data_IF_908328103869
#
_entry.id   IF_908328103869
#
_cell.length_a   1.000
_cell.length_b   1.000
_cell.length_c   1.000
_cell.angle_alpha   90.00
_cell.angle_beta   90.00
_cell.angle_gamma   90.00
#
_symmetry.space_group_name_H-M   'P 1'
#
loop_
_entity.id
_entity.type
_entity.pdbx_description
1 polymer ?
#
# COMPACT_ATOMS: atom_id res chain seq x y z
N UNK A 1 -33.88 54.47 -20.15
CA UNK A 1 -32.68 54.42 -20.09
C UNK A 1 -32.69 53.97 -18.46
N UNK A 2 -32.76 52.29 -18.67
CA UNK A 2 -33.23 51.37 -17.09
C UNK A 2 -32.53 50.57 -17.67
N UNK A 3 -31.39 50.50 -15.97
CA UNK A 3 -29.98 49.21 -16.53
C UNK A 3 -30.98 48.37 -15.14
N UNK A 4 -31.12 46.97 -15.49
CA UNK A 4 -31.44 45.78 -15.20
C UNK A 4 -30.06 45.41 -14.22
N UNK A 5 -30.70 45.51 -12.97
CA UNK A 5 -29.41 45.00 -12.48
C UNK A 5 -29.81 43.44 -11.78
N UNK A 6 -28.85 42.44 -12.43
CA UNK A 6 -29.33 40.91 -12.29
C UNK A 6 -28.14 40.55 -11.33
N UNK A 7 -28.51 40.63 -9.71
CA UNK A 7 -27.58 39.77 -8.85
C UNK A 7 -27.61 38.37 -8.75
N UNK A 8 -26.32 37.89 -9.00
CA UNK A 8 -26.37 36.82 -8.54
C UNK A 8 -26.22 36.25 -7.33
N UNK A 9 -26.81 35.26 -7.01
CA UNK A 9 -26.98 35.25 -5.52
C UNK A 9 -26.13 33.62 -5.51
N UNK A 10 -24.79 34.04 -5.14
CA UNK A 10 -23.55 32.83 -4.46
C UNK A 10 -24.21 32.52 -3.33
N UNK A 11 -25.15 31.23 -3.35
CA UNK A 11 -24.91 30.49 -1.90
C UNK A 11 -25.09 29.02 -2.21
N UNK A 12 -24.18 28.66 -3.55
CA UNK A 12 -24.48 27.29 -3.58
C UNK A 12 -23.05 26.11 -3.47
N UNK A 13 -21.78 26.26 -3.32
CA UNK A 13 -21.07 26.11 -3.85
C UNK A 13 -19.52 26.02 -2.40
N UNK A 14 -19.16 26.28 -1.48
CA UNK A 14 -19.02 26.22 -0.37
C UNK A 14 -18.23 24.60 0.27
N UNK A 15 -19.34 23.96 0.24
CA UNK A 15 -18.66 22.66 1.21
C UNK A 15 -18.03 21.68 0.40
N UNK A 16 -18.45 21.71 -0.87
CA UNK A 16 -17.82 20.39 -1.85
C UNK A 16 -16.59 20.84 -2.25
N UNK A 17 -15.90 22.35 -2.85
CA UNK A 17 -15.11 22.79 -3.02
C UNK A 17 -13.87 22.68 -1.91
N UNK A 18 -14.47 22.95 -0.63
CA UNK A 18 -13.69 22.71 0.45
C UNK A 18 -12.73 21.03 0.94
N UNK A 19 -13.80 20.08 0.91
CA UNK A 19 -13.43 18.73 0.82
C UNK A 19 -12.47 18.44 -0.28
N UNK A 20 -13.10 18.88 -1.38
CA UNK A 20 -12.06 18.47 -2.46
C UNK A 20 -10.57 18.89 -2.27
N UNK A 21 -10.04 20.56 -2.33
CA UNK A 21 -8.81 21.06 -2.02
C UNK A 21 -7.97 20.38 -0.51
N UNK A 22 -9.34 19.61 0.01
CA UNK A 22 -8.55 18.99 0.56
C UNK A 22 -7.84 17.30 0.87
N UNK A 23 -7.97 17.27 -0.23
CA UNK A 23 -7.93 15.63 -0.96
C UNK A 23 -6.42 16.32 -2.01
N UNK A 24 -6.73 16.82 -2.41
CA UNK A 24 -5.63 17.66 -3.25
C UNK A 24 -3.87 18.00 -2.69
N UNK A 25 -4.13 18.19 -1.53
CA UNK A 25 -3.08 18.43 -0.27
C UNK A 25 -2.50 16.92 0.44
N UNK A 26 -3.34 16.13 0.23
CA UNK A 26 -3.30 15.05 1.44
C UNK A 26 -2.39 13.74 1.16
N UNK A 27 -1.34 13.77 2.75
CA UNK A 27 -0.48 12.76 2.68
C UNK A 27 -0.94 11.66 2.48
N UNK A 28 0.18 11.23 1.89
CA UNK A 28 -0.31 9.78 1.89
C UNK A 28 0.56 9.19 3.09
N UNK A 29 -0.12 8.30 3.37
CA UNK A 29 0.80 6.72 4.07
C UNK A 29 0.83 5.61 3.69
N UNK A 30 2.12 4.65 3.60
CA UNK A 30 1.88 3.80 2.65
C UNK A 30 3.09 3.03 3.58
N UNK A 31 2.46 1.29 4.02
CA UNK A 31 3.16 0.52 4.72
C UNK A 31 3.55 -0.55 3.68
N UNK A 32 4.65 -0.55 3.38
CA UNK A 32 5.38 -1.85 2.74
C UNK A 32 5.38 -2.97 3.24
N UNK A 33 4.66 -4.06 3.37
CA UNK A 33 4.15 -5.60 4.08
C UNK A 33 4.94 -6.63 3.09
N UNK A 34 6.00 -6.84 3.55
CA UNK A 34 6.87 -7.99 3.17
C UNK A 34 6.91 -9.21 3.63
N UNK A 35 6.60 -10.18 2.91
CA UNK A 35 7.09 -11.89 3.72
C UNK A 35 8.23 -11.92 3.64
N UNK A 36 8.81 -12.78 4.41
CA UNK A 36 10.04 -12.87 4.59
C UNK A 36 9.97 -14.51 5.08
N UNK A 37 9.53 -15.54 4.72
CA UNK A 37 9.48 -16.74 4.69
C UNK A 37 10.55 -17.13 3.40
N UNK A 38 11.23 -18.28 3.82
CA UNK A 38 12.28 -18.90 3.22
C UNK A 38 12.32 -19.07 1.80
N UNK A 39 11.18 -18.77 1.40
CA UNK A 39 10.79 -18.83 -0.24
C UNK A 39 11.01 -17.56 -1.12
N UNK A 40 11.11 -16.69 -0.07
CA UNK A 40 11.16 -15.14 -0.58
C UNK A 40 12.89 -15.04 -1.36
N UNK A 41 13.48 -16.37 -0.17
CA UNK A 41 15.15 -16.33 -0.49
C UNK A 41 15.57 -16.97 -1.49
N UNK A 42 16.26 -16.33 -2.49
CA UNK A 42 17.46 -17.45 -2.95
C UNK A 42 18.56 -17.12 -3.05
N UNK A 43 19.97 -18.00 -3.08
CA UNK A 43 21.19 -17.74 -2.94
C UNK A 43 21.73 -16.94 -4.08
N UNK A 44 20.93 -16.55 -5.23
CA UNK A 44 21.20 -15.46 -6.02
C UNK A 44 21.29 -13.97 -5.27
N UNK A 45 22.08 -13.31 -6.46
CA UNK A 45 22.06 -12.03 -5.69
C UNK A 45 21.09 -11.20 -6.24
N UNK A 46 20.11 -11.63 -6.79
CA UNK A 46 19.30 -10.81 -7.05
C UNK A 46 17.78 -12.11 -6.77
N UNK A 47 17.03 -11.94 -5.72
CA UNK A 47 16.02 -12.56 -4.98
C UNK A 47 14.70 -12.01 -4.71
N UNK A 48 13.79 -12.48 -4.44
CA UNK A 48 12.49 -11.68 -4.30
C UNK A 48 12.78 -10.54 -3.19
N UNK A 49 13.24 -11.12 -2.17
CA UNK A 49 13.24 -9.65 -1.09
C UNK A 49 14.51 -9.05 -1.47
N UNK A 50 15.45 -8.93 -1.82
CA UNK A 50 15.80 -7.87 -2.79
C UNK A 50 15.51 -7.05 -3.59
N UNK A 51 14.44 -7.88 -4.23
CA UNK A 51 14.27 -7.11 -5.53
C UNK A 51 12.86 -5.92 -4.59
N UNK A 52 12.05 -6.73 -3.48
CA UNK A 52 11.12 -5.53 -2.77
C UNK A 52 11.52 -4.37 -2.02
N UNK A 53 13.30 -5.01 -1.47
CA UNK A 53 14.12 -4.01 -0.86
C UNK A 53 14.36 -2.69 -1.56
N UNK A 54 14.68 -2.93 -3.38
CA UNK A 54 15.16 -2.07 -4.28
C UNK A 54 13.78 -1.64 -4.58
N UNK A 55 12.52 -1.83 -4.12
CA UNK A 55 11.30 -1.21 -4.78
C UNK A 55 11.16 0.00 -3.47
N UNK A 56 11.31 -0.66 -2.15
CA UNK A 56 11.48 0.52 -0.94
C UNK A 56 12.56 1.65 -1.31
N UNK A 57 13.57 1.01 -1.68
CA UNK A 57 14.68 2.33 -1.85
C UNK A 57 14.19 2.85 -3.28
N UNK A 58 13.53 2.79 -4.08
CA UNK A 58 12.94 3.83 -5.30
C UNK A 58 11.65 4.01 -5.33
N UNK A 59 11.19 4.09 -4.02
CA UNK A 59 9.84 4.56 -3.24
C UNK A 59 10.58 5.64 -2.90
N UNK A 60 11.20 5.55 -1.46
CA UNK A 60 11.89 6.39 -0.52
C UNK A 60 12.33 7.28 -1.38
N UNK A 61 13.44 7.42 -2.50
CA UNK A 61 14.06 8.43 -3.46
C UNK A 61 13.22 9.69 -3.85
N UNK A 62 12.29 8.70 -4.45
CA UNK A 62 11.10 9.37 -5.80
C UNK A 62 9.72 10.45 -4.24
N UNK A 63 10.00 9.93 -3.17
CA UNK A 63 8.94 10.38 -2.31
C UNK A 63 10.02 11.93 -2.31
N UNK A 64 11.34 11.47 -1.59
CA UNK A 64 11.59 12.98 -1.44
C UNK A 64 12.03 14.14 -2.38
N UNK A 65 12.44 13.35 -3.95
CA UNK A 65 12.02 14.02 -4.46
C UNK A 65 10.51 14.87 -5.01
N UNK A 66 9.25 14.44 -5.22
CA UNK A 66 8.30 14.70 -5.87
C UNK A 66 7.45 14.97 -3.67
N UNK A 67 7.56 15.13 -3.41
CA UNK A 67 6.54 15.53 -2.10
C UNK A 67 6.73 14.84 -0.55
N UNK A 68 7.77 15.87 0.33
CA UNK A 68 8.10 15.07 1.44
C UNK A 68 7.57 15.33 2.69
N UNK A 69 5.96 15.19 2.59
CA UNK A 69 5.23 14.87 3.83
C UNK A 69 4.26 13.81 4.03
N UNK A 70 4.88 12.86 2.82
CA UNK A 70 4.03 11.15 2.79
C UNK A 70 4.76 10.52 3.73
N UNK A 71 4.03 9.83 4.62
CA UNK A 71 4.80 8.65 5.59
C UNK A 71 4.87 7.24 5.11
N UNK A 72 6.15 6.96 5.39
CA UNK A 72 6.24 5.28 4.43
C UNK A 72 7.12 4.43 5.87
N UNK A 73 5.92 3.12 6.14
CA UNK A 73 6.62 2.23 6.58
C UNK A 73 7.04 0.84 5.99
N UNK A 74 8.02 0.65 6.50
CA UNK A 74 8.64 -0.86 6.42
C UNK A 74 8.42 -1.80 7.63
N UNK A 75 7.65 -3.14 7.09
CA UNK A 75 7.18 -3.76 7.76
C UNK A 75 7.50 -5.84 7.34
N UNK A 76 8.20 -6.10 8.24
CA UNK A 76 8.42 -7.54 8.05
C UNK A 76 7.37 -8.47 8.52
N UNK A 77 7.03 -9.84 7.59
CA UNK A 77 6.38 -10.74 8.61
C UNK A 77 6.87 -12.19 8.33
N UNK A 78 6.47 -13.01 9.33
CA UNK A 78 7.70 -14.41 9.14
C UNK A 78 8.95 -14.37 9.43
N UNK A 79 9.16 -13.79 10.43
CA UNK A 79 10.72 -13.32 11.29
C UNK A 79 10.58 -14.30 12.29
N UNK A 80 11.75 -14.99 12.56
CA UNK A 80 11.83 -15.55 13.77
C UNK A 80 11.80 -14.69 14.63
N UNK A 81 12.57 -13.00 14.81
CA UNK A 81 12.09 -11.91 15.83
C UNK A 81 11.37 -11.18 15.70
N UNK A 82 10.74 -10.91 16.75
CA UNK A 82 9.33 -10.12 17.06
C UNK A 82 9.81 -8.75 17.06
N UNK A 83 9.34 -7.63 16.68
CA UNK A 83 9.86 -6.52 16.97
C UNK A 83 8.68 -5.54 16.34
N UNK A 84 7.28 -5.24 17.26
CA UNK A 84 6.37 -4.42 17.27
C UNK A 84 5.36 -3.95 18.75
N UNK A 85 4.67 -2.97 19.02
CA UNK A 85 4.43 -2.53 19.98
C UNK A 85 3.22 -3.52 20.67
N UNK A 86 2.71 -4.13 20.30
CA UNK A 86 1.41 -5.03 20.45
C UNK A 86 1.80 -6.82 20.71
N UNK A 87 2.95 -7.04 20.66
CA UNK A 87 3.55 -8.47 20.74
C UNK A 87 2.97 -9.30 19.76
N UNK A 88 2.16 -8.79 18.90
CA UNK A 88 2.41 -10.02 17.64
C UNK A 88 3.42 -11.04 17.63
N UNK A 89 3.29 -11.98 17.30
CA UNK A 89 5.04 -13.01 17.12
C UNK A 89 5.20 -13.17 15.62
N UNK A 90 6.29 -13.02 15.15
CA UNK A 90 6.72 -13.36 13.59
C UNK A 90 6.82 -12.25 12.67
N UNK A 91 6.44 -10.66 13.59
CA UNK A 91 6.49 -9.12 12.55
C UNK A 91 7.07 -8.54 13.46
N UNK A 92 8.21 -7.93 12.50
CA UNK A 92 9.04 -7.35 12.77
C UNK A 92 9.02 -5.89 12.00
N UNK A 93 8.77 -4.67 12.76
CA UNK A 93 8.81 -3.12 12.16
C UNK A 93 9.92 -3.10 12.12
N UNK A 94 10.72 -2.68 10.37
CA UNK A 94 11.90 -2.60 10.36
C UNK A 94 12.04 -0.91 10.59
N UNK A 95 11.22 -0.09 9.70
CA UNK A 95 11.02 1.06 9.57
C UNK A 95 9.31 1.70 10.44
N UNK A 96 9.42 2.59 11.03
CA UNK A 96 8.29 2.83 12.30
C UNK A 96 7.43 4.02 10.58
N UNK A 97 6.20 3.78 10.51
CA UNK A 97 5.44 4.80 9.67
C UNK A 97 6.09 6.52 9.82
N UNK A 98 6.79 6.76 8.78
CA UNK A 98 7.66 8.69 9.37
C UNK A 98 8.28 8.55 8.04
N UNK A 99 8.47 10.20 7.64
CA UNK A 99 8.63 11.00 6.49
C UNK A 99 10.50 10.48 5.91
N UNK A 100 10.71 10.11 5.10
CA UNK A 100 11.50 9.56 4.23
C UNK A 100 12.62 10.31 4.90
N UNK A 101 13.94 10.16 4.99
CA UNK A 101 15.24 10.85 5.25
C UNK A 101 16.21 10.04 4.30
N UNK A 102 17.46 10.52 4.78
CA UNK A 102 18.90 10.39 4.11
C UNK A 102 19.46 9.13 5.34
N UNK A 103 18.95 9.09 6.45
CA UNK A 103 19.67 8.18 7.39
C UNK A 103 18.39 6.64 7.12
N UNK A 104 17.16 6.67 7.17
CA UNK A 104 16.25 5.32 6.26
C UNK A 104 16.52 5.07 4.82
N UNK A 105 17.31 5.84 3.86
CA UNK A 105 17.32 5.45 2.95
C UNK A 105 18.98 4.32 3.16
N UNK A 106 20.01 4.98 3.85
CA UNK A 106 21.39 4.41 3.88
C UNK A 106 21.05 2.80 4.95
N UNK A 107 19.92 3.03 5.96
CA UNK A 107 19.21 1.65 6.27
C UNK A 107 18.66 0.48 5.08
N UNK A 108 18.05 1.02 4.43
CA UNK A 108 17.81 0.36 3.19
C UNK A 108 18.75 -0.24 2.26
N UNK A 109 19.54 0.48 1.97
CA UNK A 109 20.91 0.72 1.19
C UNK A 109 21.44 -0.55 1.70
N UNK A 110 22.47 -0.49 2.90
CA UNK A 110 22.47 -1.70 3.74
C UNK A 110 22.07 -2.82 3.62
N UNK A 111 20.52 -2.92 3.73
CA UNK A 111 20.04 -4.25 3.69
C UNK A 111 20.20 -4.72 2.25
N UNK A 112 20.62 -3.81 1.23
CA UNK A 112 20.98 -4.44 -0.02
C UNK A 112 22.04 -5.00 -0.16
N UNK A 113 23.02 -4.62 0.44
CA UNK A 113 24.74 -4.89 -0.14
C UNK A 113 24.65 -5.84 0.89
N UNK A 114 24.24 -6.54 2.30
CA UNK A 114 25.57 -6.40 2.81
C UNK A 114 23.98 -7.45 4.48
N UNK A 115 23.26 -6.90 4.82
CA UNK A 115 22.48 -7.48 6.07
C UNK A 115 21.30 -8.62 5.04
N UNK A 116 21.01 -8.63 3.69
CA UNK A 116 20.05 -9.78 3.46
C UNK A 116 20.70 -11.06 3.72
N UNK A 117 22.33 -10.82 3.76
CA UNK A 117 23.58 -12.32 3.26
C UNK A 117 22.62 -12.71 4.64
N UNK A 118 22.97 -11.82 6.00
CA UNK A 118 22.87 -12.80 7.58
C UNK A 118 21.54 -12.13 8.23
N UNK A 119 20.51 -12.00 6.78
CA UNK A 119 19.21 -12.16 7.35
C UNK A 119 18.48 -13.10 7.58
N UNK A 120 18.83 -14.44 7.65
CA UNK A 120 18.76 -15.38 8.83
C UNK A 120 19.54 -15.34 10.42
N UNK A 121 20.35 -15.14 10.22
CA UNK A 121 20.46 -14.50 11.92
C UNK A 121 20.32 -13.71 12.24
N UNK A 122 19.78 -12.77 11.55
CA UNK A 122 19.50 -10.99 12.15
C UNK A 122 18.27 -11.12 12.48
N UNK A 123 17.35 -12.32 11.96
CA UNK A 123 15.80 -11.89 11.94
C UNK A 123 15.28 -13.18 11.71
N UNK A 124 16.24 -14.12 10.94
CA UNK A 124 15.54 -15.49 10.88
C UNK A 124 14.09 -16.04 9.96
N UNK A 125 13.65 -16.45 10.11
CA UNK A 125 12.54 -16.50 8.83
C UNK A 125 10.95 -17.96 9.80
N UNK A 126 10.45 -17.45 9.59
CA UNK A 126 9.27 -18.39 10.54
C UNK A 126 7.87 -18.27 9.26
N UNK A 127 7.45 -19.36 9.12
CA UNK A 127 6.14 -20.04 9.11
C UNK A 127 4.79 -20.01 9.85
N UNK A 128 4.68 -19.91 10.98
CA UNK A 128 3.93 -19.66 11.78
C UNK A 128 3.06 -18.37 12.28
N UNK A 129 3.50 -17.47 11.56
CA UNK A 129 2.74 -16.04 11.92
C UNK A 129 1.16 -16.23 11.57
N UNK A 130 0.92 -15.66 11.84
CA UNK A 130 -1.06 -15.14 11.76
C UNK A 130 -1.02 -13.79 10.76
N UNK A 131 -1.97 -14.02 9.76
CA UNK A 131 -1.77 -12.90 8.79
C UNK A 131 -3.10 -11.88 9.19
N UNK A 132 -3.67 -12.54 10.17
CA UNK A 132 -4.81 -11.66 10.85
C UNK A 132 -4.31 -10.90 11.73
N UNK A 133 -3.06 -10.77 12.27
CA UNK A 133 -2.26 -10.55 12.99
C UNK A 133 -1.34 -9.24 12.29
N UNK A 134 -1.34 -10.00 11.19
CA UNK A 134 -0.43 -8.90 9.79
C UNK A 134 -1.31 -7.60 10.05
N UNK A 135 -2.42 -7.89 9.49
CA UNK A 135 -3.00 -7.26 9.43
C UNK A 135 -3.58 -6.16 10.32
N UNK A 136 -4.03 -6.96 11.45
CA UNK A 136 -3.84 -6.30 12.44
C UNK A 136 -3.17 -5.06 12.85
N UNK A 137 -1.59 -5.59 12.52
CA UNK A 137 -0.47 -4.44 13.15
C UNK A 137 -0.66 -3.54 12.08
N UNK A 138 -0.48 -3.50 10.70
CA UNK A 138 -0.33 -2.23 9.63
C UNK A 138 -1.96 -1.58 10.27
N UNK A 139 -2.99 -1.91 10.66
CA UNK A 139 -4.08 -0.99 11.24
C UNK A 139 -3.92 -0.12 11.98
N UNK A 140 -3.06 -0.98 13.29
CA UNK A 140 -2.77 0.07 14.36
C UNK A 140 -1.48 0.95 14.16
N UNK A 141 -0.75 0.46 13.51
CA UNK A 141 0.51 1.39 12.76
C UNK A 141 -0.28 2.48 12.23
N UNK A 142 -1.08 2.77 11.18
CA UNK A 142 -2.40 3.73 10.88
C UNK A 142 -2.89 4.60 12.01
N UNK A 143 -3.65 3.59 12.55
CA UNK A 143 -4.13 4.44 14.01
C UNK A 143 -3.18 5.19 14.93
N UNK A 144 -2.09 4.67 14.83
CA UNK A 144 -1.00 5.38 16.12
C UNK A 144 -0.70 6.50 15.67
N UNK A 145 -0.55 7.24 14.00
CA UNK A 145 -0.02 7.97 13.47
C UNK A 145 -0.64 9.28 13.91
N UNK A 146 -0.55 10.47 14.35
CA UNK A 146 -0.46 11.77 14.79
C UNK A 146 -0.87 12.30 13.76
N UNK A 147 -0.53 12.38 12.64
CA UNK A 147 -0.76 13.51 11.52
C UNK A 147 -2.08 12.67 10.93
N UNK A 148 -2.42 13.68 10.23
CA UNK A 148 -3.81 13.61 9.55
C UNK A 148 -3.31 12.91 8.10
N UNK A 149 -3.72 11.70 7.69
CA UNK A 149 -3.40 10.90 6.56
C UNK A 149 -4.54 11.05 5.46
N UNK A 150 -4.61 11.51 4.22
CA UNK A 150 -5.62 11.22 3.33
C UNK A 150 -6.15 9.74 3.05
N UNK A 151 -4.72 9.56 2.59
CA UNK A 151 -4.30 7.81 2.16
C UNK A 151 -4.15 7.44 2.67
N UNK A 152 -4.48 5.75 2.64
CA UNK A 152 -3.45 5.10 3.94
C UNK A 152 -3.73 3.77 2.50
N UNK A 153 -2.82 2.90 2.50
CA UNK A 153 -2.44 1.70 1.92
C UNK A 153 -1.33 0.96 2.49
N UNK A 154 -1.61 0.03 2.06
CA UNK A 154 -0.56 -1.46 3.02
C UNK A 154 -0.28 -2.12 1.31
N UNK A 155 0.88 -2.25 1.04
CA UNK A 155 1.60 -2.56 -0.48
C UNK A 155 2.17 -4.18 0.10
N UNK A 156 1.18 -5.09 -0.10
CA UNK A 156 1.82 -6.79 0.54
C UNK A 156 2.52 -7.14 -0.50
N UNK A 157 3.80 -7.58 -0.50
CA UNK A 157 4.49 -8.11 -1.02
C UNK A 157 5.22 -9.67 -0.83
N UNK A 158 4.29 -10.93 -1.47
CA UNK A 158 4.47 -12.21 -1.22
C UNK A 158 4.12 -12.93 -2.36
N UNK A 159 5.56 -14.38 -2.09
CA UNK A 159 5.62 -15.35 -3.45
C UNK A 159 4.12 -16.62 -2.62
N UNK A 160 3.46 -16.40 -1.86
CA UNK A 160 2.65 -17.48 -1.30
C UNK A 160 1.54 -17.18 -1.19
N UNK A 161 0.89 -17.87 -2.48
CA UNK A 161 -0.74 -17.77 -2.61
C UNK A 161 -2.06 -17.86 -1.37
N UNK A 162 -1.62 -19.20 -0.70
CA UNK A 162 -2.52 -19.59 0.45
C UNK A 162 -1.31 -19.36 1.38
N UNK A 163 -1.48 -18.68 2.32
CA UNK A 163 -0.35 -18.17 3.78
C UNK A 163 -0.94 -19.10 5.20
N UNK A 164 -1.99 -19.60 4.95
CA UNK A 164 -3.04 -20.35 6.17
C UNK A 164 -4.10 -21.32 5.59
N UNK A 165 -3.94 -22.84 5.61
CA UNK A 165 -5.24 -23.95 5.56
C UNK A 165 -6.04 -23.58 6.48
N UNK A 166 -5.80 -22.92 7.92
CA UNK A 166 -7.15 -23.21 8.78
C UNK A 166 -7.95 -22.16 8.21
N UNK A 167 -8.62 -22.99 9.01
CA UNK A 167 -10.04 -22.07 8.33
C UNK A 167 -10.60 -20.73 9.61
N UNK A 168 -10.44 -21.59 11.05
CA UNK A 168 -10.44 -20.32 11.51
C UNK A 168 -9.38 -18.81 12.02
N UNK A 169 -8.60 -18.97 11.18
CA UNK A 169 -7.69 -17.90 10.58
C UNK A 169 -7.96 -17.37 9.33
N UNK A 170 -8.26 -18.10 8.47
CA UNK A 170 -8.68 -17.45 6.84
C UNK A 170 -10.40 -16.81 7.81
N UNK A 171 -11.64 -17.17 8.73
CA UNK A 171 -12.09 -15.95 9.48
C UNK A 171 -11.64 -14.78 10.05
N UNK A 172 -10.74 -14.64 10.39
CA UNK A 172 -10.09 -13.76 11.38
C UNK A 172 -9.50 -13.03 10.51
N UNK A 173 -9.22 -13.17 9.34
CA UNK A 173 -8.38 -12.04 7.87
C UNK A 173 -9.27 -12.03 7.36
N UNK A 174 -10.17 -12.33 7.38
CA UNK A 174 -11.89 -11.72 6.82
C UNK A 174 -12.22 -10.77 7.31
N UNK A 175 -12.24 -11.00 8.85
CA UNK A 175 -12.85 -9.98 9.72
C UNK A 175 -11.67 -8.69 10.01
N UNK A 176 -10.18 -9.05 9.61
CA UNK A 176 -9.08 -7.81 9.68
C UNK A 176 -9.60 -6.74 8.25
N UNK A 177 -10.24 -7.60 7.01
CA UNK A 177 -10.28 -7.11 5.91
C UNK A 177 -10.95 -6.34 5.67
N UNK A 178 -12.41 -6.26 6.60
CA UNK A 178 -13.15 -5.56 7.36
C UNK A 178 -13.36 -4.47 8.06
N UNK A 179 -11.98 -4.30 8.76
CA UNK A 179 -11.55 -3.54 9.77
C UNK A 179 -10.92 -2.68 8.65
N UNK A 180 -10.04 -3.44 8.18
CA UNK A 180 -9.36 -2.73 6.91
C UNK A 180 -10.10 -1.21 5.92
N UNK A 181 -11.30 -1.87 5.73
CA UNK A 181 -12.41 -1.43 4.62
C UNK A 181 -13.04 -0.41 5.42
N UNK A 182 -13.54 -0.41 6.43
CA UNK A 182 -14.28 0.69 7.94
C UNK A 182 -13.24 1.61 8.25
N UNK A 183 -11.61 1.19 8.09
CA UNK A 183 -10.99 2.71 8.08
C UNK A 183 -10.43 3.38 7.30
N UNK A 184 -10.63 3.11 5.75
CA UNK A 184 -10.64 3.54 4.59
C UNK A 184 -8.91 2.78 4.19
N UNK A 185 -8.86 1.83 4.81
CA UNK A 185 -7.11 1.18 4.69
C UNK A 185 -7.23 0.35 2.85
N UNK A 186 -6.86 0.38 2.20
CA UNK A 186 -6.45 -0.08 0.84
C UNK A 186 -5.47 -1.04 1.28
N UNK A 187 -5.91 -2.40 0.77
CA UNK A 187 -4.49 -3.46 0.59
C UNK A 187 -4.23 -3.74 -0.81
N UNK A 188 -2.96 -3.55 -1.31
CA UNK A 188 -2.43 -3.91 -2.85
C UNK A 188 -1.37 -5.00 -2.73
N UNK A 189 -2.48 -6.23 -3.29
CA UNK A 189 -1.28 -7.37 -3.53
C UNK A 189 -0.23 -6.93 -4.55
N UNK A 190 1.03 -7.87 -4.07
CA UNK A 190 2.45 -7.30 -5.18
C UNK A 190 2.34 -8.93 -5.35
N UNK A 191 2.11 -9.92 -5.97
CA UNK A 191 2.34 -11.04 -6.18
C UNK A 191 3.51 -11.36 -7.10
N UNK A 192 4.31 -12.26 -6.15
CA UNK A 192 5.87 -12.70 -6.50
C UNK A 192 5.79 -14.22 -7.09
N UNK A 193 6.17 -14.22 -8.35
CA UNK A 193 6.05 -15.17 -8.90
C UNK A 193 7.49 -16.04 -9.69
N UNK A 194 7.38 -17.14 -9.48
CA UNK A 194 8.58 -17.73 -10.08
C UNK A 194 8.18 -18.21 -11.37
N UNK A 195 9.65 -17.94 -12.62
CA UNK A 195 8.86 -18.89 -14.17
C UNK A 195 8.14 -20.24 -13.81
N UNK A 196 8.29 -21.21 -13.31
CA UNK A 196 7.94 -22.45 -13.17
C UNK A 196 6.62 -22.52 -12.51
N UNK A 197 6.29 -21.28 -11.52
CA UNK A 197 5.34 -21.21 -10.17
C UNK A 197 3.87 -20.84 -10.78
N UNK A 198 3.10 -20.75 -10.67
CA UNK A 198 2.01 -20.42 -10.62
C UNK A 198 1.36 -19.07 -9.49
N UNK A 199 0.82 -18.06 -9.20
CA UNK A 199 0.65 -17.49 -7.82
C UNK A 199 -0.88 -17.26 -8.02
N UNK A 200 -1.32 -17.74 -7.23
CA UNK A 200 -3.13 -18.02 -7.81
C UNK A 200 -4.13 -17.30 -6.79
N UNK A 201 -4.51 -15.76 -7.12
CA UNK A 201 -4.53 -15.34 -6.23
C UNK A 201 -6.15 -15.37 -5.52
N UNK A 202 -7.05 -16.86 -6.31
CA UNK A 202 -8.38 -16.93 -6.06
C UNK A 202 -8.23 -17.66 -4.66
N UNK A 203 -6.96 -18.59 -4.37
CA UNK A 203 -7.27 -19.37 -3.07
C UNK A 203 -7.28 -18.73 -1.48
N UNK A 204 -6.65 -17.34 -1.37
CA UNK A 204 -6.98 -16.63 -0.50
C UNK A 204 -7.17 -15.20 -0.59
N UNK A 205 -6.14 -14.30 -1.57
CA UNK A 205 -6.18 -13.17 -1.34
C UNK A 205 -7.79 -12.27 -2.07
N UNK A 206 -8.18 -12.94 -3.27
CA UNK A 206 -8.94 -12.73 -4.09
C UNK A 206 -10.08 -12.20 -3.17
N UNK A 207 -10.93 -13.11 -1.78
CA UNK A 207 -11.76 -13.07 -1.04
C UNK A 207 -11.30 -11.44 -0.10
N UNK A 208 -9.92 -11.52 0.22
CA UNK A 208 -10.14 -10.00 0.91
C UNK A 208 -9.58 -9.10 0.35
N UNK A 209 -8.93 -8.82 -0.78
CA UNK A 209 -9.23 -7.52 -1.50
C UNK A 209 -10.73 -7.31 -1.80
N UNK A 210 -11.66 -8.21 -2.30
CA UNK A 210 -12.78 -7.62 -2.65
C UNK A 210 -13.53 -7.55 -1.32
N UNK A 211 -13.56 -8.10 0.05
CA UNK A 211 -13.84 -7.34 1.42
C UNK A 211 -13.72 -5.84 1.36
N UNK A 212 -12.57 -5.62 1.08
CA UNK A 212 -11.44 -4.36 1.06
C UNK A 212 -11.72 -3.08 0.33
N UNK A 213 -12.25 -3.65 -1.06
CA UNK A 213 -12.32 -3.10 -2.54
C UNK A 213 -13.53 -3.21 -2.72
N UNK A 214 -14.51 -3.77 -2.38
CA UNK A 214 -15.65 -4.01 -2.76
C UNK A 214 -16.01 -4.72 -4.67
N UNK A 215 -17.14 -4.86 -5.70
CA UNK A 215 -17.36 -5.22 -6.06
C UNK A 215 -16.23 -4.52 -7.40
N UNK A 216 -15.98 -3.51 -7.01
CA UNK A 216 -15.29 -2.55 -7.96
C UNK A 216 -14.15 -3.20 -8.71
N UNK A 217 -13.56 -4.23 -8.20
CA UNK A 217 -12.04 -4.56 -8.58
C UNK A 217 -12.32 -5.28 -10.04
N UNK A 218 -12.37 -4.38 -10.81
CA UNK A 218 -12.26 -4.88 -12.50
C UNK A 218 -11.28 -5.86 -13.05
N UNK A 219 -10.24 -5.26 -12.34
CA UNK A 219 -8.89 -6.80 -12.33
C UNK A 219 -8.24 -6.78 -11.08
N UNK A 220 -7.85 -8.61 -11.22
CA UNK A 220 -7.24 -9.06 -9.96
C UNK A 220 -5.77 -8.29 -10.77
N UNK A 221 -4.90 -8.42 -9.46
CA UNK A 221 -3.43 -8.30 -9.38
C UNK A 221 -2.66 -9.23 -10.58
N UNK A 222 -2.20 -9.08 -11.20
CA UNK A 222 -1.65 -9.77 -12.53
C UNK A 222 -0.20 -10.13 -11.68
N UNK A 223 0.34 -10.80 -11.95
CA UNK A 223 1.91 -11.79 -11.43
C UNK A 223 2.97 -10.86 -12.22
N UNK A 224 4.32 -10.98 -11.51
CA UNK A 224 5.14 -9.91 -11.89
C UNK A 224 6.50 -10.78 -11.49
N UNK A 225 7.52 -11.30 -12.12
CA UNK A 225 8.84 -11.62 -11.55
C UNK A 225 9.95 -10.45 -11.73
N UNK A 226 9.79 -9.40 -12.46
CA UNK A 226 10.68 -8.76 -12.69
C UNK A 226 10.58 -6.82 -11.54
N UNK A 227 11.82 -6.64 -11.12
CA UNK A 227 11.74 -5.88 -10.33
C UNK A 227 10.69 -4.42 -11.01
N UNK A 228 11.27 -4.55 -12.79
CA UNK A 228 10.82 -3.13 -13.57
C UNK A 228 9.02 -3.26 -13.33
N UNK A 229 8.44 -4.20 -13.32
CA UNK A 229 7.02 -4.17 -13.46
C UNK A 229 6.14 -4.01 -12.13
N UNK A 230 7.33 -4.80 -10.40
CA UNK A 230 6.74 -4.16 -9.71
C UNK A 230 7.33 -2.69 -9.21
N UNK A 231 7.84 -2.02 -10.14
CA UNK A 231 8.22 -0.56 -9.56
C UNK A 231 7.45 0.10 -10.77
N UNK A 232 6.94 -0.13 -11.47
CA UNK A 232 5.41 0.13 -12.30
C UNK A 232 4.58 -0.05 -12.02
N UNK A 233 4.59 -0.74 -11.18
CA UNK A 233 3.18 -1.18 -10.72
C UNK A 233 3.20 -0.25 -9.25
N UNK A 234 4.12 0.09 -8.41
CA UNK A 234 4.29 0.87 -7.37
C UNK A 234 4.20 2.35 -7.34
N UNK A 235 4.88 2.58 -8.94
CA UNK A 235 4.60 3.42 -9.58
C UNK A 235 3.18 4.05 -9.46
N UNK A 236 2.62 3.40 -10.48
CA UNK A 236 1.03 3.47 -11.08
C UNK A 236 0.46 3.49 -9.79
N UNK A 237 0.21 2.66 -8.90
CA UNK A 237 0.02 2.83 -7.24
C UNK A 237 0.05 4.23 -6.88
N UNK A 238 1.09 4.47 -6.58
CA UNK A 238 1.81 5.46 -5.81
C UNK A 238 1.70 6.65 -6.49
N UNK A 239 1.13 7.11 -7.89
CA UNK A 239 0.77 8.35 -8.51
C UNK A 239 -1.32 8.20 -8.32
N UNK A 240 -1.66 8.89 -7.37
CA UNK A 240 -2.86 9.11 -7.39
C UNK A 240 -2.96 10.00 -8.45
N UNK A 241 -4.25 9.43 -9.43
CA UNK A 241 -5.05 10.60 -10.28
C UNK A 241 -5.31 12.05 -10.15
N UNK A 242 -4.73 12.90 -10.11
CA UNK A 242 -4.57 14.02 -10.03
C UNK A 242 -5.48 14.74 -11.02
N UNK A 243 -6.96 15.27 -11.12
CA UNK A 243 -7.34 15.98 -11.39
C UNK A 243 -7.08 17.28 -11.63
N UNK A 244 -6.25 17.54 -12.84
CA UNK A 244 -5.75 19.29 -12.56
C UNK A 244 -7.11 20.11 -12.87
N UNK A 245 -8.57 20.07 -13.57
CA UNK A 245 -8.98 20.62 -13.90
C UNK A 245 -10.51 20.02 -14.13
N UNK A 246 -11.54 19.88 -13.56
CA UNK A 246 -13.01 19.88 -13.63
C UNK A 246 -13.23 20.67 -14.83
N UNK A 247 -14.36 20.18 -16.35
CA UNK A 247 -14.63 21.66 -16.54
C UNK A 247 -15.92 20.36 -17.21
N UNK A 248 -16.97 21.42 -17.70
CA UNK A 248 -18.26 20.67 -18.61
C UNK A 248 -18.01 20.35 -19.97
N UNK A 249 -18.24 19.25 -20.01
CA UNK A 249 -18.15 18.47 -21.22
C UNK A 249 -19.98 19.01 -21.88
N UNK A 250 -19.95 19.80 -22.30
CA UNK A 250 -21.37 20.04 -23.34
C UNK A 250 -21.18 19.14 -24.80
N UNK A 251 -22.29 18.20 -25.06
CA UNK A 251 -22.62 17.54 -25.97
C UNK A 251 -23.66 17.90 -26.81
N UNK A 252 -25.15 18.49 -26.54
CA UNK A 252 -25.87 19.29 -26.92
C UNK A 252 -26.48 19.92 -26.19
N UNK A 253 -27.75 20.18 -26.48
CA UNK A 253 -28.86 21.38 -25.95
C UNK A 253 -29.33 20.37 -24.74
N UNK A 254 -28.91 20.63 -23.37
CA UNK A 254 -29.58 19.94 -22.03
C UNK A 254 -28.76 18.65 -21.93
N UNK A 255 -27.66 18.63 -22.74
CA UNK A 255 -26.81 17.49 -22.34
C UNK A 255 -25.48 17.31 -21.75
N UNK A 256 -24.97 17.73 -20.76
CA UNK A 256 -23.88 18.02 -20.06
C UNK A 256 -23.02 16.94 -19.44
N UNK A 257 -21.93 16.68 -19.15
CA UNK A 257 -21.26 15.95 -18.38
C UNK A 257 -20.03 16.77 -17.92
N UNK A 258 -19.48 16.70 -16.66
CA UNK A 258 -18.05 17.20 -16.13
C UNK A 258 -17.27 16.00 -16.45
N UNK A 259 -16.15 16.23 -17.02
CA UNK A 259 -14.87 15.55 -17.31
C UNK A 259 -13.80 16.38 -16.01
N UNK A 260 -12.72 15.61 -15.55
CA UNK A 260 -11.76 15.71 -15.20
C UNK A 260 -10.50 15.61 -16.04
N UNK A 261 -9.73 17.16 -16.38
CA UNK A 261 -8.28 16.99 -16.98
C UNK A 261 -7.50 16.61 -15.97
#
# INVERSE_FOLDING_TARGET
>A
MDSYHFGFKDDLEDEDVAEEKIIYNSKDGMIFLIDCNKSMFSDDDENFFTTCIQCVQSTLKNKIIQNNRDLVGVVFFGTDKTKNTDNFEHIYIYQDLARPNAERIIEIENMLTDNWKTFHEDYGHNSNYQMSDVFWLCSLLFSKCTEKLGYQRILLFTNKDEPHMDKTEIVHCKTRANDLNKTGISLELLPLQLPNQTFDVNKFYKNILFIIHGEEIEQLPDTTEKLEGLLERVRCKERQKRVLRRLPLRIGDGVEATVGL
#
